data_IF_176105887332
#
_entry.id   IF_176105887332
#
_cell.length_a   1.000
_cell.length_b   1.000
_cell.length_c   1.000
_cell.angle_alpha   90.00
_cell.angle_beta   90.00
_cell.angle_gamma   90.00
#
_symmetry.space_group_name_H-M   'P 1'
#
loop_
_entity.id
_entity.type
_entity.pdbx_description
1 polymer ?
2 non-polymer ?
3 non-polymer ?
4 water ?
#
# COMPACT_ATOMS: atom_id res chain seq x y z
N UNK A 1 3.84 -1.46 -6.91
CA UNK A 1 3.97 -2.80 -7.62
C UNK A 1 3.64 -2.71 -9.12
N UNK A 2 2.85 -1.73 -9.53
CA UNK A 2 2.29 -1.51 -10.88
C UNK A 2 1.92 -0.04 -11.08
N UNK A 3 1.43 0.36 -12.27
CA UNK A 3 1.25 1.78 -12.63
C UNK A 3 0.24 2.56 -11.75
N UNK A 4 -0.71 1.83 -11.16
CA UNK A 4 -1.65 2.38 -10.18
C UNK A 4 -0.90 2.89 -8.96
N UNK A 5 -0.06 2.04 -8.39
CA UNK A 5 0.74 2.37 -7.20
C UNK A 5 1.74 3.46 -7.56
N UNK A 6 2.26 3.44 -8.78
CA UNK A 6 3.19 4.49 -9.26
C UNK A 6 2.53 5.88 -9.19
N UNK A 7 1.33 6.01 -9.73
CA UNK A 7 0.62 7.31 -9.73
C UNK A 7 0.32 7.68 -8.26
N UNK A 8 -0.22 6.74 -7.47
CA UNK A 8 -0.55 7.01 -6.05
C UNK A 8 0.70 7.52 -5.33
N UNK A 9 1.85 6.87 -5.52
CA UNK A 9 3.09 7.25 -4.81
C UNK A 9 3.51 8.67 -5.20
N UNK A 10 3.39 8.99 -6.46
CA UNK A 10 3.79 10.33 -6.98
C UNK A 10 2.94 11.40 -6.30
N UNK A 11 1.66 11.14 -6.11
CA UNK A 11 0.76 12.08 -5.40
C UNK A 11 1.17 12.14 -3.95
N UNK A 12 1.40 10.98 -3.27
CA UNK A 12 1.71 11.01 -1.83
C UNK A 12 3.00 11.78 -1.58
N UNK A 13 4.01 11.59 -2.43
CA UNK A 13 5.39 12.05 -2.14
C UNK A 13 5.47 13.57 -2.27
N UNK A 14 4.60 14.19 -3.06
CA UNK A 14 4.68 15.64 -3.28
C UNK A 14 3.44 16.40 -2.83
N UNK A 15 2.27 15.75 -2.73
CA UNK A 15 1.00 16.49 -2.52
C UNK A 15 0.31 16.09 -1.22
N UNK A 16 1.01 15.55 -0.21
CA UNK A 16 0.35 15.26 1.09
C UNK A 16 1.18 15.83 2.22
N UNK A 17 0.44 16.20 3.25
CA UNK A 17 1.03 16.56 4.56
C UNK A 17 0.29 15.79 5.62
N UNK A 18 0.86 15.70 6.81
CA UNK A 18 0.13 15.16 7.98
C UNK A 18 -0.52 16.34 8.70
N UNK A 19 -1.84 16.34 8.73
CA UNK A 19 -2.62 17.39 9.44
C UNK A 19 -3.08 16.85 10.78
N UNK A 20 -2.96 17.65 11.83
CA UNK A 20 -3.40 17.28 13.20
C UNK A 20 -4.32 18.35 13.76
N UNK A 21 -5.59 17.98 14.02
CA UNK A 21 -6.59 18.86 14.69
C UNK A 21 -6.83 18.25 16.09
N UNK A 22 -7.73 18.83 16.84
CA UNK A 22 -8.15 18.27 18.15
C UNK A 22 -8.90 16.96 17.95
N UNK A 23 -9.31 16.62 16.73
CA UNK A 23 -10.04 15.36 16.46
C UNK A 23 -9.13 14.25 15.91
N UNK A 24 -7.82 14.46 15.78
CA UNK A 24 -6.88 13.43 15.38
C UNK A 24 -5.88 13.88 14.30
N UNK A 25 -5.12 12.90 13.84
CA UNK A 25 -4.14 13.02 12.74
C UNK A 25 -4.80 12.52 11.44
N UNK A 26 -4.68 13.29 10.37
CA UNK A 26 -5.31 12.97 9.06
C UNK A 26 -4.28 13.09 7.95
N UNK A 27 -4.39 12.24 6.95
CA UNK A 27 -3.78 12.48 5.62
C UNK A 27 -4.49 13.73 5.07
N UNK A 28 -3.73 14.67 4.56
CA UNK A 28 -4.27 15.94 3.97
C UNK A 28 -3.66 16.10 2.59
N UNK A 29 -4.50 16.18 1.56
CA UNK A 29 -4.12 16.37 0.14
C UNK A 29 -3.98 17.85 -0.14
N UNK A 30 -2.79 18.24 -0.56
CA UNK A 30 -2.55 19.60 -1.09
C UNK A 30 -2.91 19.61 -2.57
N UNK A 31 -3.66 20.62 -3.05
CA UNK A 31 -4.22 20.60 -4.42
C UNK A 31 -3.47 21.63 -5.28
N UNK A 32 -3.26 22.84 -4.77
CA UNK A 32 -2.51 23.89 -5.50
C UNK A 32 -2.23 25.02 -4.52
N UNK A 33 -1.22 25.84 -4.82
CA UNK A 33 -0.82 27.02 -3.99
C UNK A 33 -0.79 26.56 -2.52
N UNK A 34 -1.55 27.18 -1.62
CA UNK A 34 -1.52 26.79 -0.18
C UNK A 34 -2.87 26.14 0.16
N UNK A 35 -3.57 25.63 -0.82
CA UNK A 35 -4.95 25.09 -0.66
C UNK A 35 -4.87 23.56 -0.57
N UNK A 36 -5.51 23.03 0.46
CA UNK A 36 -5.58 21.57 0.71
C UNK A 36 -7.00 21.17 1.08
N UNK A 37 -7.22 19.87 1.19
CA UNK A 37 -8.53 19.32 1.59
C UNK A 37 -8.37 18.33 2.73
N UNK A 38 -9.44 18.19 3.49
CA UNK A 38 -9.47 17.28 4.67
C UNK A 38 -10.92 16.94 4.89
N UNK A 39 -11.27 15.78 5.48
CA UNK A 39 -12.67 15.54 5.80
C UNK A 39 -13.20 16.60 6.78
N UNK A 40 -14.47 16.95 6.59
CA UNK A 40 -15.10 18.00 7.42
C UNK A 40 -15.14 17.57 8.90
N UNK A 41 -15.28 16.27 9.19
CA UNK A 41 -15.26 15.81 10.61
C UNK A 41 -13.92 16.02 11.30
N UNK A 42 -12.85 16.44 10.62
CA UNK A 42 -11.61 16.88 11.29
C UNK A 42 -11.83 18.16 12.09
N UNK A 43 -12.89 18.91 11.83
CA UNK A 43 -13.24 20.14 12.59
C UNK A 43 -12.08 21.14 12.59
N UNK A 44 -11.63 21.55 11.41
CA UNK A 44 -10.49 22.49 11.32
C UNK A 44 -10.87 23.78 12.05
N UNK A 45 -9.95 24.30 12.87
CA UNK A 45 -10.13 25.60 13.52
C UNK A 45 -9.24 26.68 12.95
N UNK A 46 -8.85 27.65 13.78
CA UNK A 46 -8.04 28.83 13.38
C UNK A 46 -6.56 28.44 13.31
N UNK A 47 -6.17 27.35 13.96
CA UNK A 47 -4.78 26.82 14.01
C UNK A 47 -4.86 25.31 13.79
N UNK A 48 -3.94 24.82 12.96
CA UNK A 48 -3.82 23.38 12.66
C UNK A 48 -2.32 23.02 12.70
N UNK A 49 -1.99 21.77 12.98
CA UNK A 49 -0.58 21.34 12.90
C UNK A 49 -0.38 20.65 11.54
N UNK A 50 0.67 21.03 10.82
CA UNK A 50 1.02 20.52 9.48
C UNK A 50 2.44 19.96 9.63
N UNK A 51 2.59 18.64 9.55
CA UNK A 51 3.90 17.99 9.76
C UNK A 51 4.47 18.49 11.09
N UNK A 52 3.63 18.54 12.12
CA UNK A 52 3.95 18.90 13.53
C UNK A 52 4.42 20.36 13.68
N UNK A 53 4.13 21.22 12.71
CA UNK A 53 4.40 22.68 12.79
C UNK A 53 3.08 23.46 12.94
N UNK A 54 3.02 24.28 13.98
CA UNK A 54 1.87 25.18 14.21
C UNK A 54 1.66 26.11 13.03
N UNK A 55 0.47 26.04 12.42
CA UNK A 55 0.13 26.72 11.16
C UNK A 55 -1.22 27.47 11.30
N UNK A 56 -1.24 28.75 10.99
CA UNK A 56 -2.50 29.51 10.97
C UNK A 56 -3.31 29.09 9.78
N UNK A 57 -4.61 28.91 9.96
CA UNK A 57 -5.56 28.71 8.84
C UNK A 57 -5.93 30.10 8.32
N UNK A 58 -5.63 30.38 7.04
CA UNK A 58 -5.94 31.69 6.40
C UNK A 58 -7.42 31.73 6.03
N UNK A 59 -8.02 30.58 5.70
CA UNK A 59 -9.41 30.47 5.23
C UNK A 59 -9.79 28.99 5.25
N UNK A 60 -11.06 28.69 5.50
CA UNK A 60 -11.56 27.30 5.41
C UNK A 60 -13.05 27.30 5.09
N UNK A 61 -13.48 26.33 4.28
CA UNK A 61 -14.91 26.18 3.90
C UNK A 61 -15.32 24.71 3.88
N UNK A 62 -16.32 24.38 4.70
CA UNK A 62 -17.03 23.09 4.66
C UNK A 62 -17.98 23.12 3.47
N UNK A 63 -17.76 22.26 2.49
CA UNK A 63 -18.54 22.31 1.23
C UNK A 63 -19.88 21.60 1.39
N UNK A 64 -20.91 22.11 0.73
CA UNK A 64 -22.25 21.49 0.69
C UNK A 64 -22.72 21.60 -0.75
N UNK A 65 -23.54 20.71 -1.22
CA UNK A 65 -24.12 20.82 -2.57
C UNK A 65 -25.23 21.88 -2.58
N UNK A 66 -25.76 22.10 -3.78
CA UNK A 66 -26.80 23.15 -3.94
C UNK A 66 -28.14 22.63 -3.42
N UNK A 67 -28.27 21.37 -2.98
CA UNK A 67 -29.41 20.93 -2.09
C UNK A 67 -29.15 21.30 -0.61
N UNK A 68 -28.04 21.94 -0.25
CA UNK A 68 -27.59 22.28 1.12
C UNK A 68 -27.45 20.92 1.81
N UNK A 69 -26.84 19.96 1.12
CA UNK A 69 -26.46 18.64 1.70
C UNK A 69 -24.93 18.60 1.91
N UNK A 70 -24.53 18.11 3.08
CA UNK A 70 -23.09 17.86 3.39
C UNK A 70 -22.37 17.14 2.24
N UNK A 71 -21.16 17.60 1.85
CA UNK A 71 -20.26 16.81 0.96
C UNK A 71 -19.07 16.21 1.73
N UNK A 72 -18.84 16.58 3.00
CA UNK A 72 -17.79 16.04 3.89
C UNK A 72 -16.41 16.46 3.41
N UNK A 73 -16.30 17.47 2.52
CA UNK A 73 -14.96 18.02 2.11
C UNK A 73 -14.84 19.41 2.75
N UNK A 74 -13.77 19.65 3.50
CA UNK A 74 -13.39 21.03 3.88
C UNK A 74 -12.15 21.43 3.06
N UNK A 75 -12.22 22.61 2.47
CA UNK A 75 -11.10 23.23 1.72
C UNK A 75 -10.45 24.18 2.69
N UNK A 76 -9.14 24.05 2.82
CA UNK A 76 -8.35 24.82 3.80
C UNK A 76 -7.27 25.59 3.07
N UNK A 77 -7.12 26.87 3.38
CA UNK A 77 -5.96 27.62 2.90
C UNK A 77 -5.00 27.79 4.08
N UNK A 78 -3.76 27.34 3.95
CA UNK A 78 -2.77 27.27 5.05
C UNK A 78 -1.82 28.45 4.95
N UNK A 79 -1.47 29.07 6.08
CA UNK A 79 -0.39 30.11 6.13
C UNK A 79 0.97 29.42 6.14
N UNK A 80 1.27 28.76 5.04
CA UNK A 80 2.50 27.95 4.85
C UNK A 80 3.46 28.74 3.95
N UNK A 81 4.76 28.54 4.11
CA UNK A 81 5.79 29.29 3.36
C UNK A 81 6.11 28.61 2.03
N UNK A 82 5.33 27.62 1.61
CA UNK A 82 5.65 26.82 0.42
C UNK A 82 4.35 26.42 -0.28
N UNK A 83 4.32 26.43 -1.61
CA UNK A 83 3.18 26.00 -2.41
C UNK A 83 3.25 24.50 -2.70
N UNK A 84 2.07 23.91 -2.90
CA UNK A 84 1.94 22.55 -3.44
C UNK A 84 2.11 22.59 -4.95
N UNK A 85 2.65 21.52 -5.47
CA UNK A 85 2.55 21.21 -6.92
C UNK A 85 1.09 21.32 -7.30
N UNK A 86 0.77 21.95 -8.41
CA UNK A 86 -0.63 22.11 -8.86
C UNK A 86 -1.07 20.79 -9.52
N UNK A 87 -1.99 20.06 -8.90
CA UNK A 87 -2.53 18.75 -9.40
C UNK A 87 -3.98 18.91 -9.85
N UNK A 88 -4.47 20.12 -10.07
CA UNK A 88 -5.90 20.29 -10.45
C UNK A 88 -6.21 19.60 -11.78
N UNK A 89 -5.25 19.46 -12.70
CA UNK A 89 -5.52 18.78 -14.00
C UNK A 89 -5.74 17.28 -13.82
N UNK A 90 -5.46 16.71 -12.63
CA UNK A 90 -5.74 15.27 -12.35
C UNK A 90 -7.14 15.08 -11.74
N UNK A 91 -7.91 16.17 -11.53
CA UNK A 91 -9.23 16.05 -10.89
C UNK A 91 -10.28 15.79 -11.97
N UNK A 92 -11.21 14.86 -11.71
CA UNK A 92 -12.32 14.64 -12.63
C UNK A 92 -13.25 15.85 -12.69
N UNK A 93 -13.89 16.04 -13.85
CA UNK A 93 -14.86 17.15 -13.99
C UNK A 93 -16.25 16.72 -13.54
N UNK A 94 -16.59 15.44 -13.67
CA UNK A 94 -17.98 14.96 -13.39
C UNK A 94 -17.98 13.79 -12.41
N UNK A 95 -19.15 13.52 -11.84
CA UNK A 95 -19.41 12.34 -10.99
C UNK A 95 -19.26 11.10 -11.88
N UNK A 96 -18.61 10.06 -11.40
CA UNK A 96 -18.33 8.86 -12.22
C UNK A 96 -18.06 7.65 -11.33
N UNK A 97 -18.08 6.49 -11.94
CA UNK A 97 -17.58 5.21 -11.38
C UNK A 97 -16.18 4.99 -11.94
N UNK A 98 -15.36 4.17 -11.29
CA UNK A 98 -13.95 3.95 -11.67
C UNK A 98 -13.60 2.48 -11.53
N UNK A 99 -12.64 2.04 -12.33
CA UNK A 99 -11.99 0.73 -12.08
C UNK A 99 -10.64 0.90 -11.37
N UNK A 100 -10.29 -0.09 -10.54
CA UNK A 100 -8.89 -0.37 -10.13
C UNK A 100 -8.31 0.89 -9.46
N UNK A 101 -8.89 1.29 -8.34
CA UNK A 101 -8.42 2.45 -7.54
C UNK A 101 -7.47 2.00 -6.43
N UNK A 102 -6.66 2.95 -5.95
CA UNK A 102 -5.75 2.80 -4.80
C UNK A 102 -6.13 3.84 -3.78
N UNK A 103 -6.17 3.43 -2.52
CA UNK A 103 -6.36 4.31 -1.35
C UNK A 103 -5.01 4.42 -0.66
N UNK A 104 -4.50 5.63 -0.50
CA UNK A 104 -3.15 5.90 0.03
C UNK A 104 -3.24 6.76 1.29
N UNK A 105 -2.48 6.38 2.32
CA UNK A 105 -2.55 7.03 3.65
C UNK A 105 -1.13 7.29 4.11
N UNK A 106 -0.90 8.44 4.72
CA UNK A 106 0.39 8.71 5.37
C UNK A 106 0.17 9.43 6.69
N UNK A 107 0.27 8.71 7.81
CA UNK A 107 0.19 9.33 9.16
C UNK A 107 1.28 8.70 10.03
N UNK A 108 1.43 9.17 11.27
CA UNK A 108 2.25 8.48 12.32
C UNK A 108 1.77 7.03 12.48
N UNK A 109 0.48 6.75 12.45
CA UNK A 109 -0.06 5.39 12.71
C UNK A 109 0.13 4.50 11.46
N UNK A 110 -0.04 5.07 10.27
CA UNK A 110 0.02 4.30 9.00
C UNK A 110 0.93 5.04 8.00
N UNK A 111 2.27 4.98 8.14
CA UNK A 111 3.18 5.59 7.18
C UNK A 111 3.27 4.78 5.87
N UNK A 112 3.25 5.47 4.71
CA UNK A 112 3.56 4.82 3.42
C UNK A 112 2.62 3.65 3.19
N UNK A 113 1.34 3.82 3.45
CA UNK A 113 0.31 2.79 3.29
C UNK A 113 -0.40 2.95 1.95
N UNK A 114 -0.50 1.88 1.19
CA UNK A 114 -1.21 1.85 -0.11
C UNK A 114 -2.12 0.62 -0.16
N UNK A 115 -3.37 0.78 -0.51
CA UNK A 115 -4.40 -0.32 -0.51
C UNK A 115 -5.04 -0.38 -1.88
N UNK A 116 -4.94 -1.51 -2.62
CA UNK A 116 -5.66 -1.66 -3.86
C UNK A 116 -7.12 -1.99 -3.51
N UNK A 117 -8.04 -1.06 -3.75
CA UNK A 117 -9.45 -1.22 -3.30
C UNK A 117 -10.33 -1.74 -4.42
N UNK A 118 -9.88 -1.80 -5.67
CA UNK A 118 -10.65 -2.35 -6.79
C UNK A 118 -11.66 -1.37 -7.29
N UNK A 119 -12.83 -1.88 -7.62
CA UNK A 119 -13.89 -1.13 -8.31
C UNK A 119 -14.48 -0.07 -7.37
N UNK A 120 -14.65 1.13 -7.89
CA UNK A 120 -15.28 2.25 -7.13
C UNK A 120 -16.66 2.57 -7.73
N UNK A 121 -17.72 2.50 -6.92
CA UNK A 121 -19.10 2.80 -7.35
C UNK A 121 -19.43 4.27 -7.03
N UNK A 122 -20.07 4.96 -7.95
CA UNK A 122 -20.76 6.22 -7.63
C UNK A 122 -21.97 5.87 -6.80
N UNK A 123 -21.82 5.88 -5.48
CA UNK A 123 -22.82 5.39 -4.51
C UNK A 123 -23.91 6.45 -4.34
N UNK A 124 -23.51 7.71 -4.28
CA UNK A 124 -24.40 8.87 -4.15
C UNK A 124 -24.70 9.22 -2.72
N UNK A 125 -25.92 8.92 -2.24
CA UNK A 125 -26.34 9.28 -0.87
C UNK A 125 -25.80 8.26 0.12
N UNK A 126 -25.32 8.76 1.28
CA UNK A 126 -24.90 7.97 2.45
C UNK A 126 -25.25 8.75 3.70
N UNK A 127 -25.86 8.05 4.64
CA UNK A 127 -26.01 8.56 6.02
C UNK A 127 -24.71 8.29 6.75
N UNK A 128 -23.80 9.29 6.77
CA UNK A 128 -22.44 9.13 7.27
C UNK A 128 -22.36 9.61 8.71
N UNK A 129 -22.28 8.66 9.67
CA UNK A 129 -22.29 9.06 11.09
C UNK A 129 -23.53 9.84 11.48
N UNK A 130 -24.69 9.52 10.90
CA UNK A 130 -25.95 10.27 11.12
C UNK A 130 -26.13 11.52 10.24
N UNK A 131 -25.15 11.88 9.40
CA UNK A 131 -25.27 13.11 8.60
C UNK A 131 -25.56 12.74 7.15
N UNK A 132 -26.71 13.15 6.56
CA UNK A 132 -26.95 12.91 5.14
C UNK A 132 -25.80 13.53 4.33
N UNK A 133 -25.22 12.73 3.46
CA UNK A 133 -24.02 13.17 2.69
C UNK A 133 -24.25 12.77 1.23
N UNK A 134 -23.83 13.62 0.27
CA UNK A 134 -23.95 13.34 -1.17
C UNK A 134 -22.57 13.13 -1.81
N UNK A 135 -22.57 12.69 -3.05
CA UNK A 135 -21.33 12.50 -3.87
C UNK A 135 -20.36 11.52 -3.21
N UNK A 136 -20.87 10.43 -2.66
CA UNK A 136 -20.06 9.36 -2.04
C UNK A 136 -19.70 8.27 -3.06
N UNK A 137 -18.40 7.98 -3.08
CA UNK A 137 -17.80 6.82 -3.77
C UNK A 137 -17.72 5.66 -2.78
N UNK A 138 -17.93 4.43 -3.25
CA UNK A 138 -17.83 3.23 -2.37
C UNK A 138 -16.89 2.19 -2.99
N UNK A 139 -16.13 1.54 -2.12
CA UNK A 139 -15.20 0.45 -2.50
C UNK A 139 -15.39 -0.64 -1.47
N UNK A 140 -15.19 -1.89 -1.91
CA UNK A 140 -15.43 -3.07 -1.05
C UNK A 140 -14.12 -3.44 -0.40
N UNK A 141 -13.66 -2.62 0.53
CA UNK A 141 -12.48 -2.91 1.37
C UNK A 141 -12.80 -2.51 2.79
N UNK A 142 -12.43 -3.34 3.79
CA UNK A 142 -12.66 -3.06 5.20
C UNK A 142 -11.66 -2.05 5.76
N UNK A 143 -11.89 -0.78 5.40
CA UNK A 143 -11.10 0.35 5.93
C UNK A 143 -11.33 0.55 7.43
N UNK A 144 -10.40 1.22 8.10
CA UNK A 144 -10.33 1.34 9.57
C UNK A 144 -10.05 2.77 9.95
N UNK A 145 -10.34 3.10 11.20
CA UNK A 145 -9.93 4.35 11.87
C UNK A 145 -8.46 4.59 11.55
N UNK A 146 -8.12 5.84 11.23
CA UNK A 146 -6.75 6.25 10.87
C UNK A 146 -6.60 6.46 9.37
N UNK A 147 -7.58 6.03 8.56
CA UNK A 147 -7.47 6.10 7.09
C UNK A 147 -8.23 7.32 6.54
N UNK A 148 -8.95 8.06 7.39
CA UNK A 148 -9.71 9.23 6.91
C UNK A 148 -8.76 10.29 6.39
N UNK A 149 -9.11 10.85 5.23
CA UNK A 149 -8.26 11.82 4.54
C UNK A 149 -7.41 11.11 3.49
N UNK A 150 -7.41 9.80 3.49
CA UNK A 150 -6.61 9.02 2.54
C UNK A 150 -6.98 9.38 1.15
N UNK A 151 -6.03 9.37 0.24
CA UNK A 151 -6.30 9.79 -1.16
C UNK A 151 -6.70 8.59 -2.00
N UNK A 152 -7.79 8.76 -2.75
CA UNK A 152 -8.26 7.73 -3.72
C UNK A 152 -7.84 8.16 -5.11
N UNK A 153 -7.06 7.32 -5.81
CA UNK A 153 -6.55 7.60 -7.16
C UNK A 153 -6.84 6.43 -8.09
N UNK A 154 -6.97 6.74 -9.37
CA UNK A 154 -6.73 5.77 -10.47
C UNK A 154 -5.47 6.25 -11.19
N UNK A 155 -4.96 5.46 -12.14
CA UNK A 155 -3.91 5.98 -13.03
C UNK A 155 -4.41 7.31 -13.63
N UNK A 156 -3.70 8.38 -13.37
CA UNK A 156 -3.91 9.69 -14.00
C UNK A 156 -5.02 10.46 -13.35
N UNK A 157 -5.82 9.90 -12.40
CA UNK A 157 -6.84 10.75 -11.71
C UNK A 157 -6.81 10.68 -10.17
N UNK A 158 -7.00 11.83 -9.56
CA UNK A 158 -7.21 11.96 -8.09
C UNK A 158 -8.71 12.14 -7.87
N UNK A 159 -9.41 11.12 -7.36
CA UNK A 159 -10.89 11.08 -7.48
C UNK A 159 -11.62 11.32 -6.15
N UNK A 160 -10.96 11.26 -4.99
CA UNK A 160 -11.69 11.43 -3.72
C UNK A 160 -10.76 11.34 -2.52
N UNK A 161 -11.37 11.58 -1.35
CA UNK A 161 -10.68 11.44 -0.06
C UNK A 161 -11.59 10.59 0.85
N UNK A 162 -10.96 9.62 1.51
CA UNK A 162 -11.63 8.63 2.38
C UNK A 162 -12.31 9.37 3.53
N UNK A 163 -13.60 9.07 3.82
CA UNK A 163 -14.32 9.79 4.91
C UNK A 163 -15.01 8.81 5.86
N UNK A 164 -15.08 7.51 5.57
CA UNK A 164 -15.71 6.59 6.52
C UNK A 164 -15.76 5.16 6.03
N UNK A 165 -16.41 4.31 6.83
CA UNK A 165 -16.56 2.89 6.46
C UNK A 165 -17.58 2.23 7.35
N UNK A 166 -18.02 1.02 7.00
CA UNK A 166 -19.01 0.28 7.83
C UNK A 166 -18.45 -1.07 8.26
N UNK A 167 -17.14 -1.27 8.20
CA UNK A 167 -16.51 -2.55 8.54
C UNK A 167 -16.26 -3.41 7.32
N UNK A 168 -17.11 -3.41 6.29
CA UNK A 168 -16.94 -4.21 5.03
C UNK A 168 -16.63 -3.30 3.83
N UNK A 169 -17.27 -2.14 3.78
CA UNK A 169 -17.10 -1.10 2.71
C UNK A 169 -16.40 0.15 3.26
N UNK A 170 -15.71 0.82 2.34
CA UNK A 170 -15.12 2.15 2.59
C UNK A 170 -15.81 3.18 1.73
N UNK A 171 -15.82 4.42 2.20
CA UNK A 171 -16.52 5.51 1.49
C UNK A 171 -15.61 6.73 1.35
N UNK A 172 -15.63 7.31 0.16
CA UNK A 172 -14.81 8.53 -0.08
C UNK A 172 -15.74 9.66 -0.55
N UNK A 173 -15.40 10.90 -0.24
CA UNK A 173 -16.05 12.09 -0.84
C UNK A 173 -15.40 12.40 -2.17
N UNK A 174 -16.18 12.65 -3.22
CA UNK A 174 -15.62 12.99 -4.55
C UNK A 174 -14.80 14.26 -4.46
N UNK A 175 -13.73 14.32 -5.23
CA UNK A 175 -13.08 15.59 -5.59
C UNK A 175 -13.47 15.89 -7.05
N UNK A 176 -13.89 17.11 -7.30
CA UNK A 176 -14.30 17.60 -8.62
C UNK A 176 -13.46 18.84 -8.92
N UNK A 177 -13.07 18.98 -10.17
CA UNK A 177 -12.26 20.16 -10.61
C UNK A 177 -12.95 21.47 -10.21
N UNK A 178 -14.28 21.51 -10.30
CA UNK A 178 -15.06 22.76 -10.03
C UNK A 178 -14.92 23.24 -8.58
N UNK A 179 -14.46 22.40 -7.65
CA UNK A 179 -14.27 22.85 -6.24
C UNK A 179 -13.07 23.80 -6.13
N UNK A 180 -12.16 23.81 -7.10
CA UNK A 180 -10.82 24.47 -6.95
C UNK A 180 -10.54 25.47 -8.06
N UNK A 181 -11.57 26.00 -8.72
CA UNK A 181 -11.41 27.14 -9.66
C UNK A 181 -11.17 28.42 -8.82
N UNK A 182 -10.32 29.32 -9.33
CA UNK A 182 -9.83 30.54 -8.61
C UNK A 182 -9.75 31.73 -9.59
N UNK B 2 1.23 0.69 15.16
CA UNK B 2 1.00 -0.50 16.04
C UNK B 2 1.95 -1.66 15.74
N UNK B 3 1.84 -2.77 16.50
CA UNK B 3 2.73 -3.92 16.35
C UNK B 3 2.94 -4.37 14.89
N UNK B 4 1.86 -4.49 14.11
CA UNK B 4 1.88 -4.95 12.71
C UNK B 4 2.83 -4.16 11.83
N UNK B 5 2.71 -2.82 11.83
CA UNK B 5 3.51 -1.92 10.94
C UNK B 5 4.93 -1.80 11.47
N UNK B 6 5.11 -1.75 12.79
CA UNK B 6 6.47 -1.83 13.41
C UNK B 6 7.19 -3.08 12.89
N UNK B 7 6.50 -4.21 12.89
CA UNK B 7 7.09 -5.53 12.58
C UNK B 7 7.58 -5.51 11.12
N UNK B 8 6.69 -5.14 10.21
CA UNK B 8 6.98 -5.07 8.77
C UNK B 8 8.14 -4.10 8.53
N UNK B 9 8.14 -2.93 9.17
CA UNK B 9 9.21 -1.93 9.03
C UNK B 9 10.56 -2.54 9.42
N UNK B 10 10.61 -3.24 10.56
CA UNK B 10 11.84 -3.88 11.08
C UNK B 10 12.35 -4.85 10.00
N UNK B 11 11.45 -5.72 9.51
CA UNK B 11 11.75 -6.72 8.45
C UNK B 11 12.13 -5.98 7.16
N UNK B 12 11.40 -4.92 6.81
CA UNK B 12 11.79 -4.07 5.64
C UNK B 12 13.20 -3.52 5.88
N UNK B 13 13.40 -2.82 6.99
CA UNK B 13 14.62 -1.99 7.21
C UNK B 13 15.88 -2.85 7.29
N UNK B 14 15.84 -3.96 8.00
CA UNK B 14 17.05 -4.78 8.20
C UNK B 14 17.13 -5.97 7.24
N UNK B 15 16.00 -6.53 6.78
CA UNK B 15 16.04 -7.83 6.08
C UNK B 15 15.61 -7.73 4.61
N UNK B 16 15.36 -6.56 4.04
CA UNK B 16 14.84 -6.49 2.65
C UNK B 16 15.84 -5.72 1.79
N UNK B 17 16.26 -6.30 0.65
CA UNK B 17 17.19 -5.65 -0.29
C UNK B 17 16.57 -5.66 -1.69
N UNK B 18 17.10 -4.80 -2.58
CA UNK B 18 16.62 -4.78 -3.98
C UNK B 18 17.50 -5.75 -4.78
N UNK B 19 16.89 -6.77 -5.37
CA UNK B 19 17.64 -7.74 -6.18
C UNK B 19 17.31 -7.47 -7.64
N UNK B 20 18.30 -7.46 -8.51
CA UNK B 20 18.04 -7.29 -9.97
C UNK B 20 18.70 -8.45 -10.71
N UNK B 21 17.86 -9.20 -11.41
CA UNK B 21 18.24 -10.30 -12.34
C UNK B 21 18.09 -9.78 -13.78
N UNK B 22 18.31 -10.67 -14.74
CA UNK B 22 18.12 -10.35 -16.19
C UNK B 22 16.70 -9.84 -16.41
N UNK B 23 15.74 -10.23 -15.57
CA UNK B 23 14.31 -9.88 -15.74
C UNK B 23 13.94 -8.55 -15.08
N UNK B 24 14.80 -7.98 -14.26
CA UNK B 24 14.55 -6.69 -13.60
C UNK B 24 14.53 -6.83 -12.11
N UNK B 25 13.79 -5.95 -11.43
CA UNK B 25 13.99 -5.77 -9.97
C UNK B 25 12.90 -6.53 -9.21
N UNK B 26 13.37 -7.12 -8.10
CA UNK B 26 12.52 -7.91 -7.18
C UNK B 26 12.84 -7.51 -5.75
N UNK B 27 11.78 -7.45 -4.93
CA UNK B 27 11.95 -7.37 -3.47
C UNK B 27 12.56 -8.69 -2.98
N UNK B 28 13.70 -8.62 -2.30
CA UNK B 28 14.40 -9.86 -1.84
C UNK B 28 14.41 -9.87 -0.31
N UNK B 29 14.06 -11.01 0.28
CA UNK B 29 14.17 -11.19 1.75
C UNK B 29 15.45 -11.92 2.08
N UNK B 30 16.30 -11.28 2.90
CA UNK B 30 17.43 -11.95 3.55
C UNK B 30 16.98 -12.65 4.82
N UNK B 31 17.37 -13.90 4.99
CA UNK B 31 16.81 -14.76 6.06
C UNK B 31 17.83 -14.95 7.19
N UNK B 32 19.07 -15.22 6.85
CA UNK B 32 20.19 -15.38 7.83
C UNK B 32 21.49 -15.49 7.07
N UNK B 33 22.62 -15.21 7.71
CA UNK B 33 23.94 -15.33 7.06
C UNK B 33 23.89 -14.64 5.68
N UNK B 34 24.25 -15.36 4.60
CA UNK B 34 24.20 -14.75 3.23
C UNK B 34 23.09 -15.45 2.43
N UNK B 35 22.09 -15.96 3.12
CA UNK B 35 20.97 -16.74 2.51
C UNK B 35 19.75 -15.86 2.37
N UNK B 36 19.19 -15.76 1.14
CA UNK B 36 18.01 -14.93 0.86
C UNK B 36 17.04 -15.74 0.01
N UNK B 37 15.84 -15.22 -0.15
CA UNK B 37 14.81 -15.81 -1.04
C UNK B 37 14.27 -14.79 -2.02
N UNK B 38 13.84 -15.33 -3.14
CA UNK B 38 13.32 -14.54 -4.29
C UNK B 38 12.36 -15.48 -5.00
N UNK B 39 11.31 -14.98 -5.70
CA UNK B 39 10.49 -15.88 -6.50
C UNK B 39 11.28 -16.60 -7.60
N UNK B 40 10.91 -17.85 -7.88
CA UNK B 40 11.65 -18.66 -8.86
C UNK B 40 11.53 -18.01 -10.25
N UNK B 41 10.41 -17.31 -10.53
CA UNK B 41 10.25 -16.63 -11.84
C UNK B 41 11.27 -15.51 -12.07
N UNK B 42 12.06 -15.08 -11.06
CA UNK B 42 13.10 -14.05 -11.22
C UNK B 42 14.26 -14.56 -12.09
N UNK B 43 14.39 -15.87 -12.22
CA UNK B 43 15.41 -16.48 -13.13
C UNK B 43 16.81 -16.06 -12.70
N UNK B 44 17.13 -16.33 -11.44
CA UNK B 44 18.47 -16.03 -10.87
C UNK B 44 19.54 -16.75 -11.69
N UNK B 45 20.58 -16.00 -12.04
CA UNK B 45 21.74 -16.55 -12.75
C UNK B 45 22.94 -16.72 -11.86
N UNK B 46 24.12 -16.59 -12.47
CA UNK B 46 25.40 -16.77 -11.74
C UNK B 46 25.70 -15.47 -10.98
N UNK B 47 25.22 -14.36 -11.51
CA UNK B 47 25.44 -13.00 -10.97
C UNK B 47 24.08 -12.36 -10.72
N UNK B 48 24.00 -11.58 -9.66
CA UNK B 48 22.79 -10.78 -9.35
C UNK B 48 23.26 -9.42 -8.86
N UNK B 49 22.41 -8.41 -8.95
CA UNK B 49 22.68 -7.09 -8.32
C UNK B 49 21.89 -6.99 -7.02
N UNK B 50 22.57 -6.63 -5.93
CA UNK B 50 21.98 -6.46 -4.57
C UNK B 50 22.19 -4.98 -4.22
N UNK B 51 21.12 -4.17 -4.18
CA UNK B 51 21.22 -2.71 -3.95
C UNK B 51 22.26 -2.11 -4.91
N UNK B 52 22.18 -2.53 -6.17
CA UNK B 52 22.94 -2.01 -7.34
C UNK B 52 24.40 -2.46 -7.31
N UNK B 53 24.75 -3.43 -6.47
CA UNK B 53 26.12 -4.02 -6.39
C UNK B 53 26.14 -5.39 -7.12
N UNK B 54 26.96 -5.54 -8.16
CA UNK B 54 27.23 -6.85 -8.80
C UNK B 54 27.70 -7.85 -7.73
N UNK B 55 26.98 -9.00 -7.56
CA UNK B 55 27.22 -9.98 -6.48
C UNK B 55 27.18 -11.40 -7.06
N UNK B 56 28.21 -12.18 -6.82
CA UNK B 56 28.21 -13.59 -7.25
C UNK B 56 27.11 -14.32 -6.48
N UNK B 57 26.33 -15.13 -7.19
CA UNK B 57 25.42 -16.12 -6.55
C UNK B 57 26.15 -17.46 -6.43
N UNK B 58 26.48 -17.84 -5.20
CA UNK B 58 27.28 -19.06 -4.93
C UNK B 58 26.41 -20.31 -5.14
N UNK B 59 25.10 -20.20 -4.86
CA UNK B 59 24.17 -21.35 -4.90
C UNK B 59 22.76 -20.80 -5.13
N UNK B 60 21.99 -21.50 -5.94
CA UNK B 60 20.55 -21.19 -6.14
C UNK B 60 19.80 -22.53 -6.13
N UNK B 61 18.75 -22.60 -5.33
CA UNK B 61 17.90 -23.81 -5.23
C UNK B 61 16.45 -23.40 -5.50
N UNK B 62 15.89 -23.91 -6.59
CA UNK B 62 14.47 -23.72 -6.94
C UNK B 62 13.67 -24.75 -6.16
N UNK B 63 13.10 -24.33 -5.02
CA UNK B 63 12.50 -25.29 -4.08
C UNK B 63 11.33 -26.07 -4.64
N UNK B 64 11.31 -27.36 -4.29
CA UNK B 64 10.17 -28.26 -4.58
C UNK B 64 9.91 -29.05 -3.31
N UNK B 65 8.70 -29.55 -3.14
CA UNK B 65 8.34 -30.29 -1.91
C UNK B 65 8.56 -31.79 -2.15
N UNK B 66 8.16 -32.59 -1.19
CA UNK B 66 8.46 -34.05 -1.23
C UNK B 66 7.52 -34.76 -2.18
N UNK B 67 6.47 -34.09 -2.69
CA UNK B 67 5.70 -34.60 -3.83
C UNK B 67 6.35 -34.24 -5.17
N UNK B 68 7.52 -33.59 -5.14
CA UNK B 68 8.23 -33.15 -6.35
C UNK B 68 7.40 -32.08 -7.05
N UNK B 69 6.79 -31.19 -6.29
CA UNK B 69 5.97 -30.08 -6.86
C UNK B 69 6.68 -28.76 -6.58
N UNK B 70 6.66 -27.89 -7.55
CA UNK B 70 7.15 -26.50 -7.42
C UNK B 70 6.56 -25.82 -6.20
N UNK B 71 7.41 -25.04 -5.52
CA UNK B 71 6.98 -24.09 -4.45
C UNK B 71 7.17 -22.61 -4.84
N UNK B 72 7.86 -22.34 -5.94
CA UNK B 72 8.04 -20.98 -6.50
C UNK B 72 8.97 -20.13 -5.64
N UNK B 73 9.71 -20.72 -4.71
CA UNK B 73 10.73 -20.02 -3.86
C UNK B 73 12.07 -20.49 -4.36
N UNK B 74 12.94 -19.55 -4.68
CA UNK B 74 14.36 -19.87 -4.88
C UNK B 74 15.18 -19.37 -3.68
N UNK B 75 15.94 -20.30 -3.08
CA UNK B 75 16.90 -19.92 -2.02
C UNK B 75 18.25 -19.62 -2.67
N UNK B 76 18.84 -18.47 -2.36
CA UNK B 76 20.17 -18.09 -2.89
C UNK B 76 21.16 -17.95 -1.73
N UNK B 77 22.44 -18.28 -2.00
CA UNK B 77 23.60 -18.02 -1.12
C UNK B 77 24.47 -16.99 -1.83
N UNK B 78 24.63 -15.81 -1.23
CA UNK B 78 25.28 -14.66 -1.91
C UNK B 78 26.75 -14.52 -1.46
N UNK B 79 27.64 -14.19 -2.39
CA UNK B 79 29.07 -13.85 -2.13
C UNK B 79 29.14 -12.37 -1.72
N UNK B 80 28.85 -12.04 -0.45
CA UNK B 80 28.93 -10.65 0.07
C UNK B 80 29.32 -10.67 1.55
N UNK B 81 30.01 -9.61 1.99
CA UNK B 81 30.55 -9.53 3.37
C UNK B 81 29.40 -9.42 4.36
N UNK B 82 28.43 -8.57 4.09
CA UNK B 82 27.34 -8.30 5.07
C UNK B 82 26.54 -9.59 5.31
N UNK B 83 26.21 -9.81 6.58
CA UNK B 83 25.37 -10.93 7.05
C UNK B 83 23.97 -10.37 7.32
N UNK B 84 22.91 -11.09 6.95
CA UNK B 84 21.52 -10.72 7.24
C UNK B 84 21.21 -11.02 8.71
N UNK B 85 20.47 -10.13 9.35
CA UNK B 85 19.92 -10.35 10.71
C UNK B 85 19.10 -11.64 10.68
N UNK B 86 19.41 -12.62 11.55
CA UNK B 86 18.68 -13.89 11.51
C UNK B 86 17.21 -13.69 11.88
N UNK B 87 16.25 -14.16 11.06
CA UNK B 87 14.80 -14.07 11.30
C UNK B 87 14.14 -15.44 11.15
N UNK B 88 14.93 -16.51 11.23
CA UNK B 88 14.35 -17.86 11.11
C UNK B 88 13.32 -18.13 12.19
N UNK B 89 13.49 -17.55 13.39
CA UNK B 89 12.53 -17.73 14.49
C UNK B 89 11.19 -17.05 14.23
N UNK B 90 11.05 -16.22 13.17
CA UNK B 90 9.76 -15.60 12.78
C UNK B 90 9.05 -16.36 11.66
N UNK B 91 9.60 -17.50 11.22
CA UNK B 91 8.98 -18.29 10.12
C UNK B 91 8.02 -19.31 10.72
N UNK B 92 6.79 -19.45 10.21
CA UNK B 92 5.85 -20.48 10.65
C UNK B 92 6.43 -21.90 10.48
N UNK B 93 6.08 -22.78 11.43
CA UNK B 93 6.47 -24.21 11.38
C UNK B 93 5.56 -24.98 10.43
N UNK B 94 4.31 -24.54 10.29
CA UNK B 94 3.25 -25.27 9.54
C UNK B 94 2.49 -24.34 8.60
N UNK B 95 1.79 -24.95 7.63
CA UNK B 95 0.79 -24.28 6.77
C UNK B 95 -0.32 -23.71 7.65
N UNK B 96 -0.85 -22.53 7.32
CA UNK B 96 -1.87 -21.88 8.17
C UNK B 96 -2.57 -20.75 7.42
N UNK B 97 -3.70 -20.31 7.98
CA UNK B 97 -4.45 -19.09 7.59
C UNK B 97 -4.01 -17.97 8.54
N UNK B 98 -4.18 -16.71 8.12
CA UNK B 98 -3.77 -15.52 8.87
C UNK B 98 -4.76 -14.38 8.67
N UNK B 99 -4.77 -13.44 9.62
CA UNK B 99 -5.53 -12.18 9.50
C UNK B 99 -4.57 -11.01 9.53
N UNK B 100 -4.97 -9.87 8.98
CA UNK B 100 -4.29 -8.59 9.29
C UNK B 100 -2.86 -8.63 8.69
N UNK B 101 -2.69 -9.19 7.49
CA UNK B 101 -1.34 -9.29 6.89
C UNK B 101 -0.97 -8.00 6.16
N UNK B 102 0.33 -7.72 6.04
CA UNK B 102 0.92 -6.58 5.29
C UNK B 102 1.87 -7.15 4.25
N UNK B 103 1.78 -6.63 3.04
CA UNK B 103 2.71 -6.95 1.94
C UNK B 103 3.62 -5.75 1.80
N UNK B 104 4.94 -5.94 1.93
CA UNK B 104 5.95 -4.86 1.94
C UNK B 104 6.88 -4.96 0.72
N UNK B 105 6.81 -3.92 -0.13
CA UNK B 105 7.48 -3.86 -1.46
C UNK B 105 8.68 -2.95 -1.34
N UNK B 106 9.80 -3.36 -1.88
CA UNK B 106 11.00 -2.51 -1.88
C UNK B 106 11.76 -2.69 -3.18
N UNK B 107 11.65 -1.69 -4.07
CA UNK B 107 12.45 -1.64 -5.32
C UNK B 107 12.93 -0.20 -5.56
N UNK B 108 13.72 0.01 -6.59
CA UNK B 108 14.16 1.39 -6.94
C UNK B 108 12.93 2.23 -7.26
N UNK B 109 11.92 1.66 -7.89
CA UNK B 109 10.68 2.36 -8.29
C UNK B 109 9.72 2.56 -7.10
N UNK B 110 9.68 1.59 -6.16
CA UNK B 110 8.71 1.54 -5.04
C UNK B 110 9.49 1.33 -3.74
N UNK B 111 10.17 2.35 -3.23
CA UNK B 111 10.99 2.18 -2.05
C UNK B 111 10.07 2.14 -0.83
N UNK B 112 10.30 1.31 0.13
CA UNK B 112 9.43 1.44 1.35
C UNK B 112 7.91 1.62 1.08
N UNK B 113 7.18 0.68 0.43
CA UNK B 113 5.69 0.70 0.22
C UNK B 113 5.02 -0.45 1.00
N UNK B 114 4.01 -0.18 1.83
CA UNK B 114 3.30 -1.15 2.70
C UNK B 114 1.84 -1.29 2.26
N UNK B 115 1.43 -2.52 1.92
CA UNK B 115 0.10 -2.80 1.36
C UNK B 115 -0.61 -3.73 2.31
N UNK B 116 -1.55 -3.22 3.14
CA UNK B 116 -2.40 -4.05 4.00
C UNK B 116 -3.20 -4.86 2.99
N UNK B 117 -3.16 -6.17 3.11
CA UNK B 117 -3.96 -7.04 2.20
C UNK B 117 -5.09 -7.68 3.01
N UNK B 118 -4.91 -7.79 4.33
CA UNK B 118 -5.90 -8.28 5.31
C UNK B 118 -5.87 -9.79 5.47
N UNK B 119 -7.00 -10.43 5.20
CA UNK B 119 -7.20 -11.87 5.42
C UNK B 119 -6.42 -12.66 4.39
N UNK B 120 -5.64 -13.61 4.88
CA UNK B 120 -4.81 -14.54 4.07
C UNK B 120 -5.28 -15.98 4.28
N UNK B 121 -5.67 -16.63 3.20
CA UNK B 121 -6.11 -18.06 3.22
C UNK B 121 -4.96 -18.97 2.78
N UNK B 122 -4.83 -20.12 3.45
CA UNK B 122 -4.11 -21.31 2.92
C UNK B 122 -4.86 -21.83 1.70
N UNK B 123 -4.47 -21.40 0.52
CA UNK B 123 -5.20 -21.64 -0.75
C UNK B 123 -4.75 -23.00 -1.28
N UNK B 124 -3.46 -23.32 -1.12
CA UNK B 124 -2.85 -24.62 -1.42
C UNK B 124 -2.37 -24.72 -2.86
N UNK B 125 -3.11 -25.45 -3.70
CA UNK B 125 -2.67 -25.78 -5.06
C UNK B 125 -3.05 -24.66 -6.01
N UNK B 126 -2.13 -24.24 -6.86
CA UNK B 126 -2.36 -23.22 -7.90
C UNK B 126 -1.57 -23.60 -9.15
N UNK B 127 -2.21 -23.49 -10.30
CA UNK B 127 -1.51 -23.56 -11.60
C UNK B 127 -0.98 -22.19 -11.91
N UNK B 128 0.28 -21.96 -11.61
CA UNK B 128 0.89 -20.62 -11.74
C UNK B 128 1.70 -20.54 -13.03
N UNK B 129 1.16 -19.83 -14.05
CA UNK B 129 1.87 -19.67 -15.34
C UNK B 129 2.09 -21.00 -16.03
N UNK B 130 1.17 -21.95 -15.81
CA UNK B 130 1.23 -23.32 -16.37
C UNK B 130 2.02 -24.30 -15.51
N UNK B 131 2.60 -23.85 -14.39
CA UNK B 131 3.34 -24.74 -13.48
C UNK B 131 2.52 -25.07 -12.22
N UNK B 132 2.20 -26.36 -11.98
CA UNK B 132 1.55 -26.77 -10.75
C UNK B 132 2.40 -26.39 -9.53
N UNK B 133 1.78 -25.69 -8.58
CA UNK B 133 2.48 -25.09 -7.41
C UNK B 133 1.71 -25.38 -6.14
N UNK B 134 2.44 -25.66 -5.08
CA UNK B 134 1.90 -25.96 -3.75
C UNK B 134 2.16 -24.79 -2.78
N UNK B 135 1.48 -24.89 -1.65
CA UNK B 135 1.68 -24.00 -0.45
C UNK B 135 1.46 -22.53 -0.82
N UNK B 136 0.43 -22.25 -1.60
CA UNK B 136 0.08 -20.86 -2.00
C UNK B 136 -0.85 -20.27 -0.93
N UNK B 137 -0.46 -19.08 -0.47
CA UNK B 137 -1.35 -18.18 0.33
C UNK B 137 -2.09 -17.24 -0.62
N UNK B 138 -3.35 -16.90 -0.30
CA UNK B 138 -4.16 -16.04 -1.19
C UNK B 138 -4.78 -14.91 -0.36
N UNK B 139 -4.73 -13.72 -0.95
CA UNK B 139 -5.40 -12.50 -0.41
C UNK B 139 -6.09 -11.77 -1.56
N UNK B 140 -7.13 -10.96 -1.24
CA UNK B 140 -7.70 -10.04 -2.23
C UNK B 140 -6.60 -9.13 -2.71
N UNK B 141 -6.57 -8.86 -4.00
CA UNK B 141 -5.60 -7.97 -4.68
C UNK B 141 -6.19 -7.58 -6.02
N UNK B 142 -7.23 -6.70 -6.01
CA UNK B 142 -8.01 -6.39 -7.20
C UNK B 142 -7.29 -5.40 -8.09
N UNK B 143 -6.09 -5.77 -8.52
CA UNK B 143 -5.22 -4.98 -9.39
C UNK B 143 -4.34 -5.98 -10.15
N UNK B 144 -3.82 -5.54 -11.28
CA UNK B 144 -2.81 -6.28 -12.07
C UNK B 144 -1.46 -5.66 -11.69
N UNK B 145 -0.71 -6.35 -10.86
CA UNK B 145 0.62 -5.95 -10.34
C UNK B 145 1.71 -6.51 -11.27
N UNK B 146 2.88 -5.87 -11.27
CA UNK B 146 4.09 -6.39 -11.95
C UNK B 146 4.74 -7.52 -11.15
N UNK B 147 5.95 -7.88 -11.56
CA UNK B 147 6.65 -9.11 -11.09
C UNK B 147 7.34 -8.91 -9.73
N UNK B 148 7.50 -7.68 -9.24
CA UNK B 148 8.57 -7.37 -8.29
C UNK B 148 8.31 -8.06 -6.94
N UNK B 149 7.07 -8.36 -6.63
CA UNK B 149 6.67 -9.01 -5.36
C UNK B 149 7.03 -8.22 -4.11
N UNK B 150 7.19 -8.94 -3.00
CA UNK B 150 7.25 -8.31 -1.68
C UNK B 150 7.07 -9.30 -0.58
N UNK B 151 7.27 -8.86 0.65
CA UNK B 151 7.32 -9.76 1.80
C UNK B 151 5.98 -9.69 2.52
N UNK B 152 5.39 -10.83 2.85
CA UNK B 152 4.10 -10.86 3.57
C UNK B 152 4.36 -11.16 5.06
N UNK B 153 3.87 -10.29 5.92
CA UNK B 153 4.04 -10.41 7.40
C UNK B 153 2.70 -10.27 8.09
N UNK B 154 2.66 -10.87 9.27
CA UNK B 154 1.58 -10.62 10.27
C UNK B 154 2.29 -10.03 11.46
N UNK B 155 1.57 -9.67 12.53
CA UNK B 155 2.27 -9.46 13.82
C UNK B 155 3.02 -10.75 14.19
N UNK B 156 4.32 -10.66 14.32
CA UNK B 156 5.20 -11.68 14.88
C UNK B 156 5.66 -12.72 13.90
N UNK B 157 5.19 -12.72 12.64
CA UNK B 157 5.59 -13.77 11.69
C UNK B 157 5.86 -13.26 10.27
N UNK B 158 6.86 -13.84 9.66
CA UNK B 158 7.16 -13.62 8.22
C UNK B 158 6.60 -14.83 7.49
N UNK B 159 5.52 -14.67 6.73
CA UNK B 159 4.71 -15.86 6.34
C UNK B 159 4.90 -16.19 4.86
N UNK B 160 5.43 -15.30 4.04
CA UNK B 160 5.49 -15.64 2.60
C UNK B 160 6.10 -14.53 1.77
N UNK B 161 6.31 -14.80 0.47
CA UNK B 161 6.74 -13.78 -0.51
C UNK B 161 5.76 -13.84 -1.68
N UNK B 162 5.33 -12.66 -2.12
CA UNK B 162 4.39 -12.49 -3.24
C UNK B 162 4.95 -13.09 -4.54
N UNK B 163 4.21 -14.00 -5.18
CA UNK B 163 4.68 -14.63 -6.44
C UNK B 163 3.78 -14.42 -7.65
N UNK B 164 2.53 -13.97 -7.49
CA UNK B 164 1.66 -13.74 -8.66
C UNK B 164 0.27 -13.26 -8.31
N UNK B 165 -0.63 -13.26 -9.29
CA UNK B 165 -2.01 -12.75 -9.10
C UNK B 165 -2.85 -12.97 -10.34
N UNK B 166 -4.18 -12.90 -10.21
CA UNK B 166 -5.12 -13.12 -11.35
C UNK B 166 -5.99 -11.88 -11.56
N UNK B 167 -5.59 -10.72 -11.02
CA UNK B 167 -6.32 -9.43 -11.15
C UNK B 167 -7.38 -9.23 -10.08
N UNK B 168 -7.86 -10.28 -9.44
CA UNK B 168 -8.80 -10.25 -8.30
C UNK B 168 -8.08 -10.66 -7.03
N UNK B 169 -7.19 -11.65 -7.17
CA UNK B 169 -6.53 -12.29 -6.01
C UNK B 169 -5.02 -12.19 -6.19
N UNK B 170 -4.33 -12.06 -5.07
CA UNK B 170 -2.87 -12.12 -4.96
C UNK B 170 -2.43 -13.41 -4.32
N UNK B 171 -1.25 -13.88 -4.74
CA UNK B 171 -0.74 -15.21 -4.30
C UNK B 171 0.68 -15.06 -3.79
N UNK B 172 0.95 -15.65 -2.65
CA UNK B 172 2.27 -15.70 -2.02
C UNK B 172 2.67 -17.15 -1.85
N UNK B 173 3.97 -17.42 -1.97
CA UNK B 173 4.57 -18.72 -1.60
C UNK B 173 4.86 -18.73 -0.10
N UNK B 174 4.42 -19.77 0.61
CA UNK B 174 4.67 -19.83 2.07
C UNK B 174 6.16 -19.88 2.34
N UNK B 175 6.61 -19.24 3.42
CA UNK B 175 7.90 -19.54 4.03
C UNK B 175 7.67 -20.41 5.29
N UNK B 176 8.42 -21.49 5.37
CA UNK B 176 8.36 -22.42 6.52
C UNK B 176 9.74 -22.49 7.15
N UNK B 177 9.78 -22.73 8.47
CA UNK B 177 11.05 -22.81 9.24
C UNK B 177 11.93 -23.94 8.70
N UNK B 178 11.28 -25.04 8.28
CA UNK B 178 12.04 -26.22 7.80
C UNK B 178 12.82 -25.98 6.51
N UNK B 179 12.57 -24.89 5.76
CA UNK B 179 13.31 -24.65 4.50
C UNK B 179 14.77 -24.20 4.76
N UNK B 180 15.03 -23.76 6.02
CA UNK B 180 16.30 -23.09 6.41
C UNK B 180 16.96 -23.76 7.63
N UNK B 181 16.43 -24.87 8.13
CA UNK B 181 17.15 -25.71 9.14
C UNK B 181 18.31 -26.47 8.48
X LIG C 1 -12.04 29.18 0.37
X LIG C 1 -9.52 27.97 0.30
X LIG C 1 -11.36 29.01 -0.84
X LIG C 1 -14.16 29.81 -0.53
X LIG C 1 -13.37 29.87 0.41
X LIG C 1 -13.66 30.58 1.52
X LIG C 1 -14.75 31.55 1.59
X LIG C 1 -14.41 32.68 2.57
X LIG C 1 -14.92 32.37 3.97
X LIG C 1 -15.02 30.88 4.20
X LIG C 1 -16.03 30.28 3.33
X LIG C 1 -16.05 30.85 1.98
X LIG C 1 -11.44 28.71 1.54
X LIG C 1 -10.18 28.11 1.50
X LIG C 1 -10.11 28.41 -0.86
X LIG D 1 18.99 -23.04 3.26
X LIG D 1 20.21 -22.89 2.35
X LIG D 1 19.57 -22.74 4.89
X LIG D 1 18.68 -24.79 3.40
#
# INVERSE_FOLDING_TARGET
>A
MGPGFDFAQAIMKKNTVIARTEKGEFTMLGVYDRVAVIPTHASVGEIIYINDVETRVLDACALRDLTDTNLEITIVKLDRNQKFRDIRHFLPRCEDDYNDAVLSVHTSKFPNMYIPVGQVTNYGFLNLGGTPTHRILMYNFPTRAGQCGGVVTTTGKVIGIHVGGNGAQGFAAMLLHSYFTD
>B
MGPGFDFAQAIMKKNTVIARTEKGEFTMLGVYDRVAVIPTHASVGEIIYINDVETRVLDACALRDLTDTNLEITIVKLDRNQKFRDIRHFLPRCEDDYNDAVLSVHTSKFPNMYIPVGQVTNYGFLNLGGTPTHRILMYNFPTRAGQCGGVVTTTGKVIGIHVGGNGAQGFAAMLLHSYFTD
>C hetero
1 89W C10 C13 C15 O01 C02 N03 C04 C05 C06 C07 N08 C09 C11 C12 C14
>D hetero
1 DMS S O C1 C2
#
